data_IF_730740491446
#
_entry.id   IF_730740491446
#
_cell.length_a   1.000
_cell.length_b   1.000
_cell.length_c   1.000
_cell.angle_alpha   90.00
_cell.angle_beta   90.00
_cell.angle_gamma   90.00
#
_symmetry.space_group_name_H-M   'P 1'
#
loop_
_entity.id
_entity.type
_entity.pdbx_description
1 polymer ?
#
# COMPACT_ATOMS: atom_id res chain seq x y z
N UNK A 1 -45.95 -70.21 -34.56
CA UNK A 1 -45.93 -68.82 -35.28
C UNK A 1 -46.30 -67.41 -34.07
N UNK A 2 -45.36 -66.79 -33.83
CA UNK A 2 -45.56 -65.39 -32.85
C UNK A 2 -45.89 -64.35 -33.71
N UNK A 3 -46.70 -63.94 -33.45
CA UNK A 3 -46.55 -62.19 -34.09
C UNK A 3 -46.08 -61.11 -32.74
N UNK A 4 -45.12 -60.67 -33.35
CA UNK A 4 -44.45 -59.41 -32.74
C UNK A 4 -44.96 -58.27 -33.18
N UNK A 5 -46.14 -57.36 -32.05
CA UNK A 5 -46.29 -56.11 -32.48
C UNK A 5 -45.79 -55.42 -32.36
N UNK A 6 -44.96 -54.24 -33.35
CA UNK A 6 -44.12 -53.58 -32.79
C UNK A 6 -44.92 -52.45 -32.64
N UNK A 7 -45.27 -51.84 -30.93
CA UNK A 7 -45.26 -50.60 -30.90
C UNK A 7 -44.24 -49.83 -30.59
N UNK A 8 -44.39 -49.17 -31.48
CA UNK A 8 -43.83 -47.72 -31.91
C UNK A 8 -44.41 -46.75 -30.85
N UNK A 9 -43.53 -46.60 -30.00
CA UNK A 9 -43.62 -45.67 -28.68
C UNK A 9 -42.71 -44.46 -29.35
N UNK A 10 -44.14 -43.48 -29.49
CA UNK A 10 -43.70 -42.01 -29.94
C UNK A 10 -43.02 -41.19 -28.93
N UNK A 11 -41.87 -40.75 -29.26
CA UNK A 11 -41.16 -40.13 -27.98
C UNK A 11 -41.71 -38.54 -28.11
N UNK A 12 -42.66 -38.72 -27.21
CA UNK A 12 -42.98 -37.06 -27.06
C UNK A 12 -42.02 -35.89 -26.91
N UNK A 13 -41.87 -35.26 -27.72
CA UNK A 13 -41.08 -33.59 -27.63
C UNK A 13 -40.86 -33.60 -26.72
N UNK A 14 -39.25 -33.28 -26.25
CA UNK A 14 -38.95 -32.68 -25.70
C UNK A 14 -39.17 -30.93 -24.97
N UNK A 15 -39.45 -30.66 -24.05
CA UNK A 15 -39.85 -29.06 -24.09
C UNK A 15 -39.04 -28.36 -24.12
N UNK A 16 -39.59 -27.46 -25.47
CA UNK A 16 -38.41 -26.85 -26.10
C UNK A 16 -37.73 -25.55 -25.44
N UNK A 17 -36.83 -25.96 -25.16
CA UNK A 17 -36.78 -24.74 -24.45
C UNK A 17 -36.75 -23.36 -24.69
N UNK A 18 -37.25 -22.31 -24.70
CA UNK A 18 -37.76 -21.26 -25.49
C UNK A 18 -36.28 -20.35 -24.35
N UNK A 19 -35.34 -20.03 -25.57
CA UNK A 19 -34.31 -18.97 -25.10
C UNK A 19 -34.95 -17.80 -25.15
N UNK A 20 -35.13 -16.99 -23.59
CA UNK A 20 -35.57 -15.70 -23.52
C UNK A 20 -34.59 -15.12 -24.01
N UNK A 21 -34.97 -14.24 -25.05
CA UNK A 21 -33.85 -13.45 -26.22
C UNK A 21 -33.89 -12.25 -24.96
N UNK A 22 -32.45 -12.06 -24.22
CA UNK A 22 -32.22 -10.95 -23.56
C UNK A 22 -32.25 -9.73 -23.84
N UNK A 23 -33.56 -8.87 -24.00
CA UNK A 23 -33.06 -7.45 -24.88
C UNK A 23 -31.65 -6.70 -24.59
N UNK A 24 -31.12 -6.25 -25.97
CA UNK A 24 -30.16 -5.66 -26.07
C UNK A 24 -30.51 -4.11 -24.93
N UNK A 25 -31.06 -3.53 -24.98
CA UNK A 25 -31.39 -2.22 -23.65
C UNK A 25 -31.26 -2.80 -22.47
N UNK A 26 -31.44 -4.30 -21.77
CA UNK A 26 -31.32 -4.56 -20.30
C UNK A 26 -29.60 -5.00 -20.17
N UNK A 27 -29.13 -5.52 -21.13
CA UNK A 27 -27.77 -5.63 -21.33
C UNK A 27 -26.68 -4.42 -21.32
N UNK A 28 -27.12 -3.18 -22.18
CA UNK A 28 -26.57 -2.23 -22.01
C UNK A 28 -27.10 -1.83 -20.19
N UNK A 29 -28.41 -1.61 -19.75
CA UNK A 29 -28.28 -1.07 -18.65
C UNK A 29 -27.13 -2.15 -17.56
N UNK A 30 -26.98 -3.00 -17.48
CA UNK A 30 -26.35 -4.14 -16.99
C UNK A 30 -24.65 -3.16 -16.99
N UNK A 31 -24.08 -3.39 -18.02
CA UNK A 31 -23.12 -2.89 -18.41
C UNK A 31 -22.96 -1.51 -17.85
N UNK A 32 -23.82 -0.38 -17.89
CA UNK A 32 -23.68 1.05 -17.05
C UNK A 32 -23.72 0.84 -15.87
N UNK A 33 -24.44 -0.22 -14.98
CA UNK A 33 -24.53 -0.38 -13.83
C UNK A 33 -23.06 -0.78 -13.26
N UNK A 34 -22.56 -1.61 -13.79
CA UNK A 34 -21.69 -2.23 -13.51
C UNK A 34 -20.03 -1.08 -13.57
N UNK A 35 -20.29 -0.31 -14.77
CA UNK A 35 -19.14 0.83 -14.82
C UNK A 35 -19.35 1.20 -13.33
N UNK A 36 -20.69 2.23 -13.08
CA UNK A 36 -20.74 3.25 -12.01
C UNK A 36 -20.05 2.30 -10.66
N UNK A 37 -20.64 1.53 -10.73
CA UNK A 37 -19.83 -0.15 -9.52
C UNK A 37 -18.04 0.21 -9.48
N UNK A 38 -17.66 -0.01 -10.71
CA UNK A 38 -16.27 0.08 -10.82
C UNK A 38 -15.72 1.09 -10.67
N UNK A 39 -16.42 2.68 -10.83
CA UNK A 39 -16.39 4.13 -10.54
C UNK A 39 -15.94 4.26 -9.09
N UNK A 40 -17.02 3.62 -8.43
CA UNK A 40 -16.80 4.04 -6.73
C UNK A 40 -16.13 3.28 -6.42
N UNK A 41 -15.92 1.71 -6.79
CA UNK A 41 -15.08 1.26 -6.06
C UNK A 41 -13.85 2.01 -6.34
N UNK A 42 -13.47 2.57 -7.83
CA UNK A 42 -11.88 3.22 -8.06
C UNK A 42 -11.97 4.49 -7.19
N UNK A 43 -12.85 5.01 -6.77
CA UNK A 43 -12.43 6.26 -5.79
C UNK A 43 -12.26 6.01 -4.44
N UNK A 44 -13.05 4.95 -3.67
CA UNK A 44 -12.70 4.05 -2.81
C UNK A 44 -11.84 4.16 -2.30
N UNK A 45 -10.75 3.43 -3.32
CA UNK A 45 -9.22 2.72 -3.13
C UNK A 45 -8.56 3.67 -2.69
N UNK A 46 -8.50 4.71 -3.79
CA UNK A 46 -7.81 5.92 -3.95
C UNK A 46 -7.70 6.53 -2.38
N UNK A 47 -9.16 6.51 -1.79
CA UNK A 47 -9.25 7.22 -0.64
C UNK A 47 -8.67 6.64 0.59
N UNK A 48 -8.27 5.20 0.49
CA UNK A 48 -8.36 4.48 1.53
C UNK A 48 -6.66 4.24 1.33
N UNK A 49 -5.63 4.31 0.02
CA UNK A 49 -4.80 4.75 -0.03
C UNK A 49 -3.45 5.04 0.68
N UNK A 50 -3.91 6.70 1.17
CA UNK A 50 -2.86 7.20 2.37
C UNK A 50 -3.12 6.40 3.97
N UNK A 51 -4.65 5.66 3.84
CA UNK A 51 -4.48 5.34 4.91
C UNK A 51 -4.08 3.73 5.09
N UNK A 52 -3.40 3.23 4.49
CA UNK A 52 -3.03 1.61 4.43
C UNK A 52 -1.46 1.76 4.04
N UNK A 53 -0.88 3.25 3.51
CA UNK A 53 0.10 3.48 3.71
C UNK A 53 1.34 4.29 4.27
N UNK A 54 -0.04 4.35 5.39
CA UNK A 54 0.52 5.31 6.26
C UNK A 54 1.10 5.05 7.10
N UNK A 55 2.69 5.36 7.68
CA UNK A 55 3.81 4.77 8.35
C UNK A 55 3.41 4.70 10.11
N UNK A 56 3.08 3.61 10.88
CA UNK A 56 3.19 3.85 12.13
C UNK A 56 3.98 4.28 12.50
N UNK A 57 3.73 5.42 13.64
CA UNK A 57 5.19 6.09 14.02
C UNK A 57 5.75 5.46 15.42
N UNK A 58 4.98 4.19 15.67
CA UNK A 58 5.66 3.69 16.61
C UNK A 58 6.89 2.38 16.01
N UNK A 59 6.57 2.29 14.64
CA UNK A 59 7.76 1.37 14.44
C UNK A 59 8.77 2.42 13.87
N UNK A 60 8.57 3.27 14.12
CA UNK A 60 10.30 4.63 13.40
C UNK A 60 10.58 5.20 14.54
N UNK A 61 9.83 4.74 15.81
CA UNK A 61 9.85 5.47 17.19
C UNK A 61 11.60 4.75 17.52
N UNK A 62 12.31 5.87 18.42
CA UNK A 62 13.55 5.28 19.26
C UNK A 62 15.03 5.63 18.25
N UNK A 63 15.89 6.01 19.20
CA UNK A 63 17.15 6.24 18.13
C UNK A 63 17.87 5.14 17.27
N UNK A 64 18.00 5.98 16.10
CA UNK A 64 18.73 5.04 15.02
C UNK A 64 19.80 5.80 14.72
N UNK A 65 21.14 4.91 14.45
CA UNK A 65 22.71 5.18 13.96
C UNK A 65 22.77 4.77 12.66
N UNK A 66 23.79 4.94 12.23
CA UNK A 66 24.82 5.26 11.67
C UNK A 66 26.10 5.17 11.93
N UNK A 67 26.98 4.43 11.12
CA UNK A 67 28.50 4.91 11.57
C UNK A 67 28.94 5.76 9.90
N UNK A 68 29.69 6.54 10.55
CA UNK A 68 29.99 7.56 8.84
C UNK A 68 31.18 7.02 8.82
N UNK A 69 32.13 7.37 7.35
CA UNK A 69 33.07 7.23 7.12
C UNK A 69 34.28 8.25 8.11
N UNK A 70 34.29 8.75 8.83
CA UNK A 70 34.44 10.09 9.46
C UNK A 70 34.96 9.23 11.16
N UNK A 71 34.40 8.07 11.20
CA UNK A 71 34.40 7.29 12.74
C UNK A 71 33.89 7.32 13.64
N UNK A 72 32.73 9.00 13.22
CA UNK A 72 31.43 9.05 14.16
C UNK A 72 30.23 8.31 13.77
N UNK A 73 29.89 8.57 14.99
CA UNK A 73 28.27 7.56 14.89
C UNK A 73 27.30 9.31 14.87
N UNK A 74 26.60 8.82 13.55
CA UNK A 74 25.10 9.61 13.13
C UNK A 74 24.04 9.48 13.62
N UNK A 75 23.33 9.67 14.21
CA UNK A 75 21.90 9.08 14.72
C UNK A 75 20.79 10.09 14.83
N UNK A 76 19.63 9.71 14.63
CA UNK A 76 18.28 10.09 14.76
C UNK A 76 16.97 9.48 15.92
N UNK A 77 16.84 10.52 16.41
CA UNK A 77 16.04 9.95 17.59
C UNK A 77 14.56 10.41 17.37
N UNK A 78 13.76 9.81 17.31
CA UNK A 78 12.46 10.08 16.76
C UNK A 78 11.28 9.75 18.04
N UNK A 79 10.81 10.28 18.73
CA UNK A 79 9.67 10.45 19.51
C UNK A 79 8.38 10.12 18.95
N UNK A 80 7.28 9.89 20.45
CA UNK A 80 6.15 9.02 20.00
C UNK A 80 5.13 10.77 19.96
N UNK A 81 5.61 11.77 20.37
CA UNK A 81 4.83 12.96 19.98
C UNK A 81 5.47 14.00 18.83
N UNK A 82 6.09 13.02 18.26
CA UNK A 82 6.65 13.19 16.56
C UNK A 82 7.82 14.58 16.69
N UNK A 83 8.24 14.28 17.98
CA UNK A 83 9.50 15.24 17.59
C UNK A 83 10.30 14.77 17.61
N UNK A 84 11.74 15.25 17.21
CA UNK A 84 13.54 14.48 16.77
C UNK A 84 14.39 15.52 17.57
N UNK A 85 15.31 14.43 17.32
CA UNK A 85 16.65 15.12 17.65
C UNK A 85 17.77 14.57 16.43
N UNK A 86 18.62 14.85 15.78
CA UNK A 86 19.55 14.43 15.19
C UNK A 86 20.75 14.90 14.65
N UNK A 87 22.04 14.31 15.05
CA UNK A 87 23.06 14.48 14.51
C UNK A 87 23.82 14.23 13.17
N UNK A 88 24.23 14.73 11.89
CA UNK A 88 24.66 14.14 11.04
C UNK A 88 25.76 14.99 10.47
N UNK A 89 26.80 13.94 10.16
CA UNK A 89 27.98 14.62 10.16
C UNK A 89 28.20 14.52 8.51
N UNK A 90 28.91 15.63 8.28
CA UNK A 90 28.55 15.85 6.15
C UNK A 90 30.39 15.28 6.08
N UNK A 91 30.52 15.42 4.50
CA UNK A 91 31.21 14.55 4.13
C UNK A 91 32.74 15.27 4.82
N UNK A 92 32.93 16.94 5.33
CA UNK A 92 34.11 17.42 5.53
C UNK A 92 34.48 16.83 7.25
N UNK A 93 33.91 15.81 7.90
CA UNK A 93 33.62 15.23 9.11
C UNK A 93 33.17 16.13 9.93
N UNK A 94 32.30 17.39 9.86
CA UNK A 94 31.57 18.17 10.53
C UNK A 94 30.24 17.50 10.62
N UNK A 95 29.90 17.56 12.11
CA UNK A 95 28.87 17.45 12.74
C UNK A 95 27.99 18.62 12.74
N UNK A 96 26.57 18.33 12.33
CA UNK A 96 26.12 19.09 12.50
C UNK A 96 24.40 18.56 13.54
N UNK A 97 23.92 19.23 14.25
CA UNK A 97 22.61 19.10 15.51
C UNK A 97 21.22 19.78 14.88
N UNK A 98 20.22 18.94 14.82
CA UNK A 98 18.99 19.27 14.56
C UNK A 98 18.02 18.87 15.34
N UNK A 99 17.31 19.63 15.68
CA UNK A 99 16.24 19.45 16.19
C UNK A 99 14.32 20.14 15.54
N UNK A 100 13.43 19.17 16.32
CA UNK A 100 12.22 20.31 15.86
C UNK A 100 10.99 19.30 15.54
N UNK A 101 10.09 19.36 14.58
CA UNK A 101 8.65 17.81 14.65
C UNK A 101 9.03 17.37 13.02
N UNK A 102 8.73 16.52 13.13
CA UNK A 102 8.91 15.67 11.84
C UNK A 102 6.91 16.24 11.57
N UNK A 103 7.50 15.96 9.78
CA UNK A 103 5.82 15.93 8.80
C UNK A 103 6.38 14.07 8.49
N UNK A 104 5.23 13.59 8.71
CA UNK A 104 5.20 11.71 7.74
C UNK A 104 4.22 11.88 6.43
N UNK A 105 4.60 11.83 5.01
CA UNK A 105 3.97 11.75 3.79
C UNK A 105 4.39 10.33 3.17
N UNK A 106 3.13 9.29 2.90
CA UNK A 106 3.38 8.45 3.08
C UNK A 106 4.83 7.46 3.33
N UNK A 107 5.88 7.13 2.82
CA UNK A 107 7.59 6.73 3.10
C UNK A 107 8.45 7.49 3.13
N UNK A 108 7.87 9.12 3.34
CA UNK A 108 8.80 10.28 3.43
C UNK A 108 8.26 10.63 5.01
N UNK A 109 9.91 11.05 5.76
CA UNK A 109 9.71 11.67 6.84
C UNK A 109 10.47 12.92 6.34
N UNK A 110 10.06 14.41 6.67
CA UNK A 110 10.23 15.85 6.27
C UNK A 110 11.18 16.21 7.99
N UNK A 111 12.10 16.38 8.18
CA UNK A 111 12.82 17.13 9.16
C UNK A 111 12.78 18.48 9.42
N UNK A 112 13.51 19.05 7.90
CA UNK A 112 13.31 20.06 7.76
C UNK A 112 13.11 20.78 6.24
N UNK A 113 13.18 22.09 5.90
CA UNK A 113 12.50 22.07 4.32
C UNK A 113 13.78 21.52 3.20
N UNK A 114 15.06 21.18 4.07
CA UNK A 114 16.15 20.70 3.33
C UNK A 114 16.48 19.28 3.34
N UNK A 115 16.27 19.01 4.63
CA UNK A 115 16.61 17.11 5.10
C UNK A 115 15.38 16.79 4.99
N UNK A 116 15.32 15.73 4.56
CA UNK A 116 14.36 14.61 3.90
C UNK A 116 15.05 12.90 4.29
N UNK A 117 14.10 12.37 4.85
CA UNK A 117 14.42 10.53 4.75
C UNK A 117 13.58 9.77 4.55
N UNK A 118 14.17 8.84 3.95
CA UNK A 118 12.93 7.43 3.28
C UNK A 118 12.60 6.52 4.31
N UNK A 119 11.77 5.67 4.43
CA UNK A 119 11.54 4.49 5.22
C UNK A 119 11.63 3.49 4.61
N UNK A 120 11.71 2.31 4.25
CA UNK A 120 12.23 1.42 4.06
C UNK A 120 11.06 -0.16 4.59
N UNK A 121 11.35 -0.74 4.13
CA UNK A 121 10.40 -2.03 4.48
C UNK A 121 11.19 -2.48 6.10
N UNK A 122 12.44 -2.25 6.38
CA UNK A 122 12.51 -2.97 7.40
C UNK A 122 12.34 -1.57 8.20
N UNK A 123 12.09 -0.73 8.02
CA UNK A 123 11.43 0.74 9.44
C UNK A 123 12.85 1.19 9.07
N UNK A 124 13.85 0.90 8.68
CA UNK A 124 14.66 2.09 8.75
C UNK A 124 15.05 3.45 7.80
N UNK A 125 15.95 4.68 8.62
CA UNK A 125 15.97 5.98 7.69
C UNK A 125 17.01 6.05 6.91
N UNK A 126 16.57 6.46 5.78
CA UNK A 126 17.43 6.86 4.82
C UNK A 126 17.54 8.46 4.98
N UNK A 127 18.75 8.57 4.82
CA UNK A 127 18.96 10.55 4.92
C UNK A 127 20.42 10.41 3.92
N UNK A 128 19.95 11.19 3.31
CA UNK A 128 21.56 11.80 1.67
C UNK A 128 22.23 10.13 1.66
N UNK A 129 21.71 9.09 1.33
CA UNK A 129 21.94 7.63 1.38
C UNK A 129 22.77 6.94 2.38
N UNK A 130 22.79 7.37 3.61
CA UNK A 130 22.93 6.92 4.75
C UNK A 130 21.81 6.22 5.19
N UNK A 131 22.03 4.64 5.62
CA UNK A 131 20.99 3.68 6.30
C UNK A 131 21.29 3.97 7.65
N UNK A 132 20.33 4.70 8.35
CA UNK A 132 20.48 4.39 9.74
C UNK A 132 19.03 3.21 10.32
N UNK A 133 20.02 2.79 11.32
CA UNK A 133 19.44 1.47 12.02
C UNK A 133 19.07 1.21 13.25
N UNK A 134 17.96 0.40 13.77
CA UNK A 134 17.64 0.46 15.18
C UNK A 134 19.00 0.20 16.17
N UNK A 135 19.55 0.80 16.96
CA UNK A 135 20.11 0.32 17.97
C UNK A 135 20.24 -0.51 19.02
N UNK A 136 20.20 -2.00 18.45
CA UNK A 136 19.67 -3.31 19.36
C UNK A 136 20.37 -2.99 20.95
N UNK A 137 21.32 -2.59 20.93
CA UNK A 137 22.31 -2.04 22.31
C UNK A 137 21.15 -1.95 23.60
N UNK A 138 20.09 -1.60 23.21
CA UNK A 138 19.02 -1.35 24.50
C UNK A 138 18.64 -2.38 25.17
#
# INVERSE_FOLDING_TARGET
MVKLKNKIVEIDSLPSYKKKKISFTKILFYIIVLLIFLTILYFSYIKLLPYINAIDINKITGKKINITECNTKDYVIINKDKTYSMNLTNNNCISNYYEGTIIIKNNEIIFTKEIKGLINSDNNIIIDNKIFKSDNNE
#
